data_IF_886339872779
#
_entry.id   IF_886339872779
#
_cell.length_a   1.000
_cell.length_b   1.000
_cell.length_c   1.000
_cell.angle_alpha   90.00
_cell.angle_beta   90.00
_cell.angle_gamma   90.00
#
_symmetry.space_group_name_H-M   'P 1'
#
loop_
_entity.id
_entity.type
_entity.pdbx_description
1 polymer ?
#
# COMPACT_ATOMS: atom_id res chain seq x y z
N UNK A 1 -67.38 -36.96 -1.04
CA UNK A 1 -67.76 -39.01 -1.13
C UNK A 1 -66.51 -40.05 -0.98
N UNK A 2 -66.92 -40.94 -0.23
CA UNK A 2 -65.43 -41.66 0.01
C UNK A 2 -65.00 -42.38 -0.34
N UNK A 3 -63.50 -43.54 -0.69
CA UNK A 3 -63.72 -44.35 -0.92
C UNK A 3 -62.34 -44.70 -1.87
N UNK A 4 -61.21 -45.35 -2.37
CA UNK A 4 -60.67 -45.78 -1.63
C UNK A 4 -60.76 -47.98 -2.11
N UNK A 5 -59.84 -47.98 -2.44
CA UNK A 5 -59.12 -49.96 -2.61
C UNK A 5 -58.37 -50.00 -3.64
N UNK A 6 -57.04 -50.70 -3.97
CA UNK A 6 -56.54 -51.89 -3.81
C UNK A 6 -56.89 -52.64 -4.46
N UNK A 7 -56.44 -53.11 -5.42
CA UNK A 7 -54.85 -54.41 -5.47
C UNK A 7 -54.83 -54.27 -6.44
N UNK A 8 -53.81 -55.43 -7.47
CA UNK A 8 -53.34 -56.03 -7.17
C UNK A 8 -51.38 -56.60 -7.51
N UNK A 9 -50.89 -57.53 -6.67
CA UNK A 9 -49.83 -58.35 -7.06
C UNK A 9 -49.08 -58.36 -8.64
N UNK A 10 -47.78 -58.05 -8.74
CA UNK A 10 -46.64 -59.18 -9.21
C UNK A 10 -47.00 -59.70 -10.32
N UNK A 11 -46.10 -59.44 -11.66
CA UNK A 11 -45.27 -60.38 -12.31
C UNK A 11 -43.79 -59.89 -13.02
N UNK A 12 -43.08 -60.90 -11.70
CA UNK A 12 -41.68 -61.42 -11.92
C UNK A 12 -42.04 -61.66 -13.29
N UNK A 13 -40.88 -61.64 -14.33
CA UNK A 13 -39.91 -62.49 -15.01
C UNK A 13 -39.27 -61.90 -16.67
N UNK A 14 -37.62 -61.76 -16.18
CA UNK A 14 -36.82 -61.98 -17.34
C UNK A 14 -37.05 -61.29 -18.63
N UNK A 15 -36.15 -60.25 -19.25
CA UNK A 15 -35.42 -60.24 -20.26
C UNK A 15 -34.31 -59.89 -19.97
N UNK A 16 -33.30 -60.41 -21.07
CA UNK A 16 -31.63 -60.67 -21.33
C UNK A 16 -30.93 -59.45 -21.62
N UNK A 17 -29.94 -59.30 -21.59
CA UNK A 17 -29.06 -58.58 -21.39
C UNK A 17 -28.86 -57.22 -22.58
N UNK A 18 -29.40 -56.07 -22.53
CA UNK A 18 -28.15 -55.12 -23.63
C UNK A 18 -27.13 -54.73 -23.06
N UNK A 19 -25.97 -55.26 -23.83
CA UNK A 19 -24.89 -55.28 -24.00
C UNK A 19 -24.93 -53.31 -24.46
N UNK A 20 -24.66 -52.76 -23.79
CA UNK A 20 -23.88 -51.12 -23.96
C UNK A 20 -22.47 -50.67 -23.73
N UNK A 21 -22.22 -50.77 -24.65
CA UNK A 21 -21.17 -50.12 -25.20
C UNK A 21 -21.16 -48.81 -24.69
N UNK A 22 -20.50 -48.53 -23.27
CA UNK A 22 -20.59 -47.19 -21.95
C UNK A 22 -19.42 -47.12 -21.24
N UNK A 23 -18.63 -47.72 -21.58
CA UNK A 23 -17.02 -48.21 -20.76
C UNK A 23 -16.17 -47.00 -20.51
N UNK A 24 -16.51 -46.10 -21.74
CA UNK A 24 -15.35 -45.79 -21.66
C UNK A 24 -16.03 -43.63 -21.48
N UNK A 25 -17.34 -43.43 -21.76
CA UNK A 25 -17.80 -42.04 -21.27
C UNK A 25 -18.12 -42.03 -19.80
N UNK A 26 -18.13 -43.08 -19.12
CA UNK A 26 -18.60 -42.90 -17.42
C UNK A 26 -17.19 -42.75 -16.52
N UNK A 27 -16.31 -43.17 -17.21
CA UNK A 27 -14.71 -42.92 -16.97
C UNK A 27 -14.37 -41.88 -17.02
N UNK A 28 -14.60 -40.81 -18.25
CA UNK A 28 -14.31 -39.73 -18.54
C UNK A 28 -14.93 -38.77 -17.72
N UNK A 29 -16.43 -38.75 -17.71
CA UNK A 29 -16.76 -38.04 -17.12
C UNK A 29 -16.42 -37.94 -15.40
N UNK A 30 -16.36 -39.04 -14.64
CA UNK A 30 -15.76 -39.51 -13.18
C UNK A 30 -14.42 -39.00 -13.25
N UNK A 31 -13.81 -38.61 -13.80
CA UNK A 31 -11.99 -38.23 -14.12
C UNK A 31 -12.22 -36.53 -14.07
N UNK A 32 -13.41 -36.06 -14.69
CA UNK A 32 -13.18 -34.81 -14.63
C UNK A 32 -13.75 -34.12 -13.53
N UNK A 33 -14.41 -34.63 -13.06
CA UNK A 33 -15.64 -34.37 -11.51
C UNK A 33 -14.75 -34.55 -10.20
N UNK A 34 -13.89 -35.67 -10.80
CA UNK A 34 -12.61 -36.19 -9.66
C UNK A 34 -12.10 -34.81 -9.63
N UNK A 35 -11.09 -34.36 -10.46
CA UNK A 35 -10.14 -33.48 -10.96
C UNK A 35 -10.82 -32.10 -10.54
N UNK A 36 -11.85 -31.76 -10.86
CA UNK A 36 -12.50 -30.35 -10.41
C UNK A 36 -12.88 -30.25 -8.86
N UNK A 37 -13.16 -31.97 -8.03
CA UNK A 37 -13.11 -31.61 -6.60
C UNK A 37 -12.13 -31.45 -6.14
N UNK A 38 -10.67 -31.89 -6.46
CA UNK A 38 -9.36 -31.60 -6.34
C UNK A 38 -9.16 -30.15 -6.25
N UNK A 39 -9.51 -29.89 -7.48
CA UNK A 39 -9.09 -28.66 -7.85
C UNK A 39 -10.10 -27.33 -6.50
N UNK A 40 -10.59 -27.13 -5.80
CA UNK A 40 -11.91 -26.75 -5.26
C UNK A 40 -11.38 -26.82 -3.76
N UNK A 41 -10.65 -28.11 -2.94
CA UNK A 41 -10.29 -28.03 -2.12
C UNK A 41 -8.73 -27.47 -1.55
N UNK A 42 -8.24 -26.62 -2.96
CA UNK A 42 -6.90 -25.89 -3.15
C UNK A 42 -7.40 -24.25 -2.28
N UNK A 43 -8.65 -23.87 -2.25
CA UNK A 43 -8.99 -22.75 -2.23
C UNK A 43 -9.57 -22.57 -0.20
N UNK A 44 -9.25 -23.13 0.38
CA UNK A 44 -9.46 -23.48 1.71
C UNK A 44 -7.87 -22.95 1.91
N UNK A 45 -7.48 -21.60 2.07
CA UNK A 45 -6.60 -21.01 2.43
C UNK A 45 -6.58 -20.98 3.96
N UNK A 46 -5.30 -21.55 4.64
CA UNK A 46 -6.00 -21.21 6.25
C UNK A 46 -6.04 -19.50 6.53
N UNK A 47 -7.28 -19.52 6.96
CA UNK A 47 -7.92 -18.02 7.25
C UNK A 47 -6.80 -17.49 8.60
N UNK A 48 -6.54 -17.01 8.86
CA UNK A 48 -5.47 -16.35 10.10
C UNK A 48 -6.31 -15.67 10.67
N UNK A 49 -7.19 -16.14 12.14
CA UNK A 49 -7.61 -15.43 12.52
C UNK A 49 -6.70 -14.80 13.36
N UNK A 50 -7.25 -13.13 13.11
CA UNK A 50 -6.31 -12.53 14.05
C UNK A 50 -6.77 -12.45 15.65
N UNK A 51 -6.04 -12.51 16.42
CA UNK A 51 -6.32 -12.39 17.48
C UNK A 51 -7.36 -10.54 17.78
N UNK A 52 -7.69 -10.95 18.53
CA UNK A 52 -8.97 -9.36 19.09
C UNK A 52 -7.90 -8.46 19.72
N UNK A 53 -7.19 -7.45 19.25
CA UNK A 53 -6.28 -6.91 19.54
C UNK A 53 -7.33 -5.12 19.91
N UNK A 54 -6.85 -4.67 21.12
CA UNK A 54 -7.38 -3.28 21.74
C UNK A 54 -7.51 -2.36 20.61
N UNK A 55 -7.99 -1.58 20.71
CA UNK A 55 -8.37 -0.92 19.37
C UNK A 55 -7.25 0.53 19.88
N UNK A 56 -6.82 0.93 20.68
CA UNK A 56 -6.02 1.52 21.10
C UNK A 56 -4.65 1.53 21.00
N UNK A 57 -4.07 -0.31 20.73
CA UNK A 57 -2.84 -0.31 20.75
C UNK A 57 -2.89 -0.55 19.20
N UNK A 58 -4.12 -1.05 18.16
CA UNK A 58 -4.41 -0.22 17.40
C UNK A 58 -3.85 0.71 16.38
N UNK A 59 -4.14 2.10 17.38
CA UNK A 59 -4.46 3.41 16.86
C UNK A 59 -2.56 3.67 17.00
N UNK A 60 -2.27 3.06 18.38
CA UNK A 60 -1.23 3.50 18.62
C UNK A 60 0.33 2.83 17.57
N UNK A 61 0.12 2.22 16.85
CA UNK A 61 0.87 0.99 15.71
C UNK A 61 0.97 2.04 14.65
N UNK A 62 -0.45 2.38 14.20
CA UNK A 62 -1.22 3.39 12.70
C UNK A 62 -0.04 4.41 13.26
N UNK A 63 -0.10 4.93 14.46
CA UNK A 63 0.48 6.47 14.38
C UNK A 63 1.55 6.34 14.50
N UNK A 64 2.81 5.41 14.79
CA UNK A 64 4.10 4.90 14.99
C UNK A 64 4.31 5.03 13.23
N UNK A 65 3.50 4.08 12.59
CA UNK A 65 3.91 3.56 11.08
C UNK A 65 3.54 5.09 10.27
N UNK A 66 2.46 5.91 10.49
CA UNK A 66 2.14 7.44 10.16
C UNK A 66 3.63 8.07 10.04
N UNK A 67 4.18 7.99 11.28
CA UNK A 67 5.59 8.95 11.37
C UNK A 67 6.64 8.26 10.84
N UNK A 68 7.19 6.94 10.97
CA UNK A 68 8.19 6.28 10.30
C UNK A 68 8.00 6.18 8.60
N UNK A 69 6.70 6.56 8.06
CA UNK A 69 6.59 6.65 6.81
C UNK A 69 7.13 8.13 6.33
N UNK A 70 6.66 8.89 7.03
CA UNK A 70 6.74 10.27 6.26
C UNK A 70 8.31 10.88 6.84
N UNK A 71 9.31 10.34 8.16
CA UNK A 71 10.16 10.34 7.88
C UNK A 71 11.22 9.62 6.72
N UNK A 72 10.68 8.48 6.31
CA UNK A 72 11.38 8.19 5.38
C UNK A 72 11.38 8.43 4.03
N UNK A 73 9.81 8.70 3.87
CA UNK A 73 9.68 9.75 2.43
C UNK A 73 10.78 10.89 2.39
N UNK A 74 10.92 11.66 4.04
CA UNK A 74 11.46 13.42 3.32
C UNK A 74 13.16 12.78 3.13
N UNK A 75 13.89 11.40 4.18
CA UNK A 75 14.84 11.45 4.02
C UNK A 75 15.52 10.97 2.19
N UNK A 76 14.20 10.05 1.47
CA UNK A 76 14.70 9.41 0.10
C UNK A 76 14.67 10.74 -0.40
N UNK A 77 13.90 12.01 -0.21
CA UNK A 77 13.65 12.84 -1.08
C UNK A 77 14.93 13.28 -0.98
N UNK A 78 15.22 13.89 0.24
CA UNK A 78 16.70 14.54 0.50
C UNK A 78 18.09 13.87 -0.17
N UNK A 79 17.62 12.54 -0.42
CA UNK A 79 18.78 11.83 -1.37
C UNK A 79 18.77 12.11 -2.50
N UNK A 80 17.72 12.14 -3.16
CA UNK A 80 17.27 12.57 -4.58
C UNK A 80 17.37 13.76 -4.82
N UNK A 81 16.98 15.03 -3.79
CA UNK A 81 17.51 16.37 -4.40
C UNK A 81 18.85 16.80 -3.55
N UNK A 82 19.52 16.31 -3.35
CA UNK A 82 21.31 16.42 -3.07
C UNK A 82 21.67 15.67 -4.73
N UNK A 83 20.98 14.95 -5.37
CA UNK A 83 21.86 14.62 -6.41
C UNK A 83 21.33 16.00 -7.54
N UNK A 84 20.01 16.06 -7.57
CA UNK A 84 19.14 16.70 -8.16
C UNK A 84 19.69 18.52 -8.20
N UNK A 85 19.83 18.72 -7.55
CA UNK A 85 20.93 19.92 -6.69
C UNK A 85 22.62 20.37 -7.92
N UNK A 86 22.94 19.19 -7.34
CA UNK A 86 24.42 18.91 -8.01
C UNK A 86 24.20 19.03 -9.70
N UNK A 87 23.25 18.40 -10.07
CA UNK A 87 23.20 17.83 -11.63
C UNK A 87 22.76 18.99 -11.90
N UNK A 88 21.39 20.09 -11.31
CA UNK A 88 21.01 21.00 -12.33
C UNK A 88 22.18 22.47 -12.10
N UNK A 89 22.75 22.13 -10.99
CA UNK A 89 23.74 23.70 -10.77
C UNK A 89 24.99 23.25 -11.78
N UNK A 90 25.66 21.92 -11.81
CA UNK A 90 26.64 21.57 -13.06
C UNK A 90 26.49 22.31 -14.21
N UNK A 91 24.60 21.97 -14.64
CA UNK A 91 24.16 22.11 -15.85
C UNK A 91 23.72 23.30 -16.54
N UNK A 92 23.61 24.47 -15.79
CA UNK A 92 22.98 25.80 -15.90
C UNK A 92 23.17 26.40 -17.14
N UNK A 93 24.56 26.35 -17.59
CA UNK A 93 25.17 26.57 -18.86
C UNK A 93 24.17 26.31 -20.13
N UNK A 94 23.48 24.87 -20.16
CA UNK A 94 22.43 24.42 -20.80
C UNK A 94 20.77 24.46 -20.98
N UNK A 95 20.81 25.20 -19.44
CA UNK A 95 19.16 25.95 -19.61
C UNK A 95 18.91 26.81 -20.12
N UNK A 96 19.66 27.86 -21.20
CA UNK A 96 19.35 28.89 -22.28
C UNK A 96 18.35 29.77 -21.04
N UNK A 97 19.00 30.07 -20.19
CA UNK A 97 18.10 31.31 -19.15
C UNK A 97 17.25 30.48 -18.32
N UNK A 98 16.51 29.44 -18.68
CA UNK A 98 15.50 29.20 -17.72
C UNK A 98 15.88 28.35 -16.15
N UNK A 99 16.86 29.35 -15.44
CA UNK A 99 17.16 29.00 -14.91
C UNK A 99 16.75 29.79 -13.56
N UNK A 100 16.46 29.13 -11.96
CA UNK A 100 15.22 29.63 -11.28
C UNK A 100 16.99 29.58 -10.07
N UNK A 101 16.78 30.65 -9.23
CA UNK A 101 17.96 30.08 -8.07
C UNK A 101 17.36 29.42 -6.99
N UNK A 102 18.60 28.69 -6.35
CA UNK A 102 17.94 27.65 -6.07
C UNK A 102 19.45 27.94 -4.75
N UNK A 103 18.64 27.80 -3.24
CA UNK A 103 20.05 27.40 -2.33
C UNK A 103 19.69 26.40 -1.79
N UNK A 104 19.56 25.16 -2.00
CA UNK A 104 19.58 23.69 -1.37
C UNK A 104 19.11 23.36 -0.02
N UNK A 105 17.77 23.87 0.31
CA UNK A 105 17.35 24.48 1.23
C UNK A 105 15.48 24.01 1.21
N UNK A 106 15.33 23.19 1.93
CA UNK A 106 13.65 22.74 2.07
C UNK A 106 13.13 23.31 3.40
N UNK A 107 12.45 24.13 3.80
CA UNK A 107 11.91 24.28 4.66
C UNK A 107 10.46 24.22 4.57
N UNK A 108 9.33 23.64 5.81
CA UNK A 108 8.31 23.83 5.82
C UNK A 108 7.44 23.58 6.73
N UNK A 109 5.95 24.12 7.25
CA UNK A 109 5.40 24.08 8.30
C UNK A 109 4.33 22.76 8.06
N UNK A 110 3.66 22.31 9.24
CA UNK A 110 2.35 21.87 8.76
C UNK A 110 1.39 21.77 7.61
N UNK A 111 1.11 23.47 7.56
CA UNK A 111 0.34 23.63 6.86
C UNK A 111 0.98 23.45 5.66
N UNK A 112 1.96 24.21 5.09
CA UNK A 112 2.64 23.46 3.86
C UNK A 112 2.28 21.99 3.43
N UNK A 113 2.41 20.93 4.33
CA UNK A 113 2.27 19.39 3.61
C UNK A 113 0.85 18.99 3.37
N UNK A 114 0.59 18.04 2.74
CA UNK A 114 -0.53 17.84 2.19
C UNK A 114 -1.50 17.16 3.47
N UNK A 115 -2.79 17.56 3.25
CA UNK A 115 -3.66 17.28 4.69
C UNK A 115 -3.51 16.42 5.46
N UNK A 116 -3.71 15.05 4.58
CA UNK A 116 -3.47 13.88 4.92
C UNK A 116 -1.73 13.63 6.01
N UNK A 117 -1.09 14.55 5.81
CA UNK A 117 0.51 14.47 7.01
C UNK A 117 0.04 15.65 8.13
N UNK A 118 -1.00 16.57 8.07
CA UNK A 118 -0.31 17.39 8.98
C UNK A 118 -0.52 17.43 10.32
N UNK A 119 -1.44 16.22 10.50
CA UNK A 119 -1.76 16.12 12.25
C UNK A 119 -0.65 15.01 12.95
N UNK A 120 0.43 14.76 12.14
CA UNK A 120 1.74 14.25 12.47
C UNK A 120 2.69 14.90 12.20
N UNK A 121 3.13 15.64 11.31
CA UNK A 121 4.07 15.82 10.77
C UNK A 121 5.20 16.85 11.78
N UNK A 122 4.42 17.35 12.61
CA UNK A 122 5.12 18.15 13.32
C UNK A 122 6.05 17.71 14.89
N UNK A 123 5.62 16.25 14.91
CA UNK A 123 5.92 15.14 15.76
C UNK A 123 7.41 14.81 14.75
N UNK A 124 6.98 13.99 13.46
CA UNK A 124 7.34 13.45 12.75
C UNK A 124 8.53 13.94 12.43
N UNK A 125 8.58 15.28 11.77
CA UNK A 125 9.68 16.13 11.07
C UNK A 125 10.35 17.23 12.02
N UNK A 126 9.77 17.33 13.44
CA UNK A 126 10.34 17.98 14.14
C UNK A 126 10.08 19.81 13.99
N UNK A 127 8.79 19.60 13.13
CA UNK A 127 8.35 20.95 12.71
C UNK A 127 7.67 22.04 13.51
N UNK A 128 8.10 22.77 13.48
CA UNK A 128 7.22 24.34 13.99
C UNK A 128 6.19 24.77 13.36
N UNK A 129 4.81 24.53 14.55
CA UNK A 129 3.46 25.12 13.78
C UNK A 129 3.51 26.61 13.29
N UNK A 130 4.14 27.18 13.81
CA UNK A 130 4.32 28.88 13.56
C UNK A 130 5.34 29.47 12.15
N UNK A 131 6.27 28.49 12.70
CA UNK A 131 7.48 28.89 11.36
C UNK A 131 8.06 28.09 10.81
N UNK A 132 8.34 27.99 9.40
CA UNK A 132 9.13 27.44 8.44
C UNK A 132 10.17 26.71 9.13
N UNK A 133 10.20 25.40 9.53
CA UNK A 133 11.34 24.78 9.98
C UNK A 133 12.27 23.94 9.00
N UNK A 134 13.52 24.34 8.75
CA UNK A 134 14.42 23.54 7.66
C UNK A 134 14.59 22.16 7.70
N UNK A 135 14.07 21.81 6.72
CA UNK A 135 14.16 19.63 7.48
C UNK A 135 14.81 19.18 6.43
N UNK A 136 15.48 19.52 5.24
CA UNK A 136 16.27 19.31 4.39
C UNK A 136 17.26 20.48 4.15
N UNK A 137 18.37 20.30 4.24
CA UNK A 137 19.77 21.23 3.54
C UNK A 137 20.54 20.18 2.69
N UNK A 138 21.13 20.67 1.55
CA UNK A 138 21.91 19.79 0.49
C UNK A 138 23.35 19.96 1.30
N UNK A 139 24.37 19.24 1.12
CA UNK A 139 25.72 19.41 1.24
C UNK A 139 26.53 20.37 0.25
N UNK A 140 27.25 20.77 0.49
CA UNK A 140 28.40 22.10 0.21
C UNK A 140 26.96 23.24 -0.84
N UNK A 141 25.99 22.98 -0.34
CA UNK A 141 24.92 24.25 -0.98
C UNK A 141 25.57 25.65 -0.39
N UNK A 142 24.69 26.58 -0.80
CA UNK A 142 24.45 27.99 -0.81
C UNK A 142 23.89 28.12 1.00
N UNK A 143 22.84 27.43 0.86
CA UNK A 143 22.41 26.92 2.72
C UNK A 143 23.05 26.79 3.78
N UNK A 144 23.97 25.47 3.27
CA UNK A 144 25.12 24.56 3.94
C UNK A 144 26.14 25.59 4.25
N UNK A 145 26.86 26.32 3.08
CA UNK A 145 27.65 27.23 3.66
C UNK A 145 27.47 28.24 3.81
N UNK A 146 26.12 28.80 4.30
CA UNK A 146 25.78 29.77 5.39
C UNK A 146 25.24 29.33 6.67
N UNK A 147 25.86 28.07 7.25
CA UNK A 147 25.57 27.50 8.27
C UNK A 147 24.00 26.90 8.72
N UNK A 148 23.30 26.82 7.42
CA UNK A 148 21.90 26.67 8.24
C UNK A 148 21.82 25.17 8.13
N UNK A 149 21.19 24.61 9.27
CA UNK A 149 21.39 23.14 9.66
C UNK A 149 19.89 22.42 9.40
N UNK A 150 19.36 21.18 9.66
CA UNK A 150 18.10 21.07 9.56
C UNK A 150 17.85 20.95 10.95
N UNK A 151 16.36 21.40 11.42
CA UNK A 151 15.84 21.91 12.63
C UNK A 151 15.58 23.38 13.10
N UNK A 152 16.45 23.85 12.22
CA UNK A 152 16.30 25.72 12.34
C UNK A 152 15.28 25.72 11.52
N UNK A 153 14.72 27.18 12.43
CA UNK A 153 13.35 27.77 11.50
C UNK A 153 13.77 29.22 11.10
N UNK A 154 12.91 29.29 10.04
CA UNK A 154 13.14 30.41 9.50
C UNK A 154 12.35 31.33 10.20
N UNK A 155 12.68 32.87 10.53
CA UNK A 155 12.08 33.56 11.57
C UNK A 155 11.62 34.90 10.38
N UNK A 156 13.24 35.14 9.83
CA UNK A 156 12.87 36.48 8.84
C UNK A 156 13.78 36.17 7.47
N UNK A 157 13.41 36.81 6.37
CA UNK A 157 14.09 37.11 5.16
C UNK A 157 13.79 38.45 4.96
N UNK A 158 15.62 38.70 4.41
CA UNK A 158 15.43 40.14 4.36
C UNK A 158 14.90 41.12 5.50
N UNK A 159 14.65 40.75 6.70
CA UNK A 159 14.24 41.60 7.71
C UNK A 159 12.70 41.41 7.32
N UNK A 160 12.25 41.01 6.96
CA UNK A 160 10.56 41.02 6.93
C UNK A 160 10.29 39.33 7.45
#
# INVERSE_FOLDING_TARGET
MRWGRRSWETIQARARPRRRAGGLAASAVAALLAGCATLLAGCATPTSQLPDMPTADIAAELRRQQVAQIQKYYGELHRVDSVAFRVRTANVEFCRGRVSAQIGLYAATPRSLPRKYRSFSSEALNLSWARPTAISVVEDSPAAKAGIANGDQIIALNDE
#
